data_IF_376332196002
#
_entry.id   IF_376332196002
#
_cell.length_a   1.000
_cell.length_b   1.000
_cell.length_c   1.000
_cell.angle_alpha   90.00
_cell.angle_beta   90.00
_cell.angle_gamma   90.00
#
_symmetry.space_group_name_H-M   'P 1'
#
loop_
_entity.id
_entity.type
_entity.pdbx_description
1 polymer ?
#
# COMPACT_ATOMS: atom_id res chain seq x y z
N UNK A 1 25.03 39.83 6.50
CA UNK A 1 24.76 38.66 6.72
C UNK A 1 26.32 38.10 6.03
N UNK A 2 27.33 37.82 7.23
CA UNK A 2 28.64 36.91 6.51
C UNK A 2 28.98 35.35 6.66
N UNK A 3 29.51 34.79 6.10
CA UNK A 3 29.64 33.31 5.37
C UNK A 3 29.61 32.76 6.69
N UNK A 4 30.86 33.17 7.33
CA UNK A 4 30.69 31.87 8.76
C UNK A 4 29.25 31.69 9.10
N UNK A 5 28.26 32.29 8.87
CA UNK A 5 26.46 31.68 9.31
C UNK A 5 26.18 31.22 8.74
N UNK A 6 26.80 30.56 7.66
CA UNK A 6 26.54 29.33 6.83
C UNK A 6 27.01 28.13 7.14
N UNK A 7 27.69 28.05 7.85
CA UNK A 7 28.77 26.97 8.83
C UNK A 7 27.74 25.88 9.13
N UNK A 8 27.04 26.42 9.92
CA UNK A 8 26.00 25.63 10.79
C UNK A 8 24.93 25.00 9.57
N UNK A 9 24.51 25.87 8.62
CA UNK A 9 23.20 25.22 7.62
C UNK A 9 24.44 24.12 7.04
N UNK A 10 25.65 24.43 6.52
CA UNK A 10 26.36 23.28 5.75
C UNK A 10 26.63 21.97 6.72
N UNK A 11 26.55 22.29 8.30
CA UNK A 11 26.94 20.94 9.01
C UNK A 11 25.31 20.30 9.15
N UNK A 12 23.93 21.01 9.27
CA UNK A 12 23.28 20.41 9.22
C UNK A 12 22.92 19.77 8.06
N UNK A 13 22.86 20.25 6.93
CA UNK A 13 22.50 19.53 5.62
C UNK A 13 23.49 18.41 5.27
N UNK A 14 24.73 18.33 5.68
CA UNK A 14 25.59 16.93 5.65
C UNK A 14 25.15 16.37 6.45
N UNK A 15 24.55 16.09 7.41
CA UNK A 15 24.14 15.23 8.75
C UNK A 15 22.48 15.37 8.06
N UNK A 16 21.90 15.48 7.45
CA UNK A 16 20.39 15.50 6.81
C UNK A 16 21.01 14.55 5.67
N UNK A 17 22.04 14.10 5.05
CA UNK A 17 22.12 13.42 3.65
C UNK A 17 23.11 12.20 4.78
N UNK A 18 23.57 12.15 5.54
CA UNK A 18 24.32 11.12 6.52
C UNK A 18 22.31 9.82 6.68
N UNK A 19 21.55 11.25 7.70
CA UNK A 19 20.61 10.64 7.95
C UNK A 19 19.65 9.46 7.30
N UNK A 20 19.74 10.00 5.85
CA UNK A 20 18.81 9.84 4.58
C UNK A 20 19.89 8.16 4.38
N UNK A 21 20.75 8.22 4.38
CA UNK A 21 21.66 7.37 4.17
C UNK A 21 21.61 6.03 4.63
N UNK A 22 21.83 6.39 6.19
CA UNK A 22 21.30 5.57 7.08
C UNK A 22 20.33 4.74 7.33
N UNK A 23 19.01 5.76 6.96
CA UNK A 23 17.33 5.37 6.08
C UNK A 23 17.68 4.53 5.46
N UNK A 24 17.98 4.29 3.88
CA UNK A 24 18.22 3.90 2.81
C UNK A 24 19.04 2.49 3.23
N UNK A 25 20.29 2.27 3.89
CA UNK A 25 21.22 1.31 3.95
C UNK A 25 19.98 0.18 4.59
N UNK A 26 19.27 0.76 6.36
CA UNK A 26 18.78 -0.09 6.97
C UNK A 26 17.32 -0.73 5.95
N UNK A 27 16.75 -0.13 5.02
CA UNK A 27 16.09 -0.72 4.32
C UNK A 27 16.23 -1.98 3.58
N UNK A 28 17.56 -1.71 3.19
CA UNK A 28 17.84 -2.80 2.26
C UNK A 28 18.56 -3.77 2.93
N UNK A 29 18.84 -3.89 4.25
CA UNK A 29 19.52 -4.76 5.00
C UNK A 29 18.33 -5.29 5.46
N UNK A 30 17.36 -5.10 6.26
CA UNK A 30 16.63 -5.42 7.28
C UNK A 30 14.97 -4.95 6.96
N UNK A 31 14.38 -3.84 6.80
CA UNK A 31 12.87 -3.88 6.51
C UNK A 31 12.52 -4.12 5.16
N UNK A 32 12.84 -3.94 4.51
CA UNK A 32 12.40 -4.44 2.68
C UNK A 32 12.24 -6.42 2.72
N UNK A 33 13.45 -6.77 3.61
CA UNK A 33 13.63 -8.15 4.03
C UNK A 33 12.50 -8.85 5.08
N UNK A 34 12.47 -7.92 5.66
CA UNK A 34 11.08 -8.42 7.08
C UNK A 34 9.71 -8.38 6.44
N UNK A 35 9.23 -7.25 5.49
CA UNK A 35 8.16 -6.74 4.84
C UNK A 35 7.81 -7.55 3.75
N UNK A 36 8.69 -8.65 2.84
CA UNK A 36 8.22 -9.86 2.11
C UNK A 36 8.55 -10.87 3.11
N UNK A 37 8.84 -11.17 4.15
CA UNK A 37 8.82 -12.49 4.62
C UNK A 37 7.86 -12.78 5.73
N UNK A 38 7.01 -11.40 5.93
CA UNK A 38 6.02 -11.48 6.57
C UNK A 38 4.50 -11.44 5.92
N UNK A 39 4.99 -10.45 4.70
CA UNK A 39 3.64 -10.64 3.47
C UNK A 39 3.87 -11.82 2.77
N UNK A 40 4.60 -12.65 2.78
CA UNK A 40 4.82 -14.00 2.16
C UNK A 40 4.48 -14.60 3.42
N UNK A 41 4.60 -14.73 4.82
CA UNK A 41 3.93 -15.29 5.30
C UNK A 41 2.24 -15.48 5.25
N UNK A 42 1.71 -14.29 5.50
CA UNK A 42 0.87 -13.89 5.66
C UNK A 42 -0.19 -14.76 3.69
N UNK A 43 0.69 -14.59 2.81
CA UNK A 43 -0.13 -14.89 1.39
C UNK A 43 -0.04 -16.53 1.87
N UNK A 44 0.63 -17.03 2.67
CA UNK A 44 0.64 -19.13 2.43
C UNK A 44 -0.58 -19.17 3.23
N UNK A 45 -0.62 -18.44 4.68
CA UNK A 45 -1.45 -18.62 5.73
C UNK A 45 -3.05 -18.45 4.94
N UNK A 46 -3.21 -17.53 4.46
CA UNK A 46 -4.79 -17.23 3.95
C UNK A 46 -4.56 -17.26 1.75
N UNK A 47 -5.30 -18.43 1.46
CA UNK A 47 -5.15 -18.33 0.37
C UNK A 47 -6.33 -17.86 -0.50
N UNK A 48 -5.97 -16.37 -0.20
CA UNK A 48 -7.06 -15.57 -1.15
C UNK A 48 -7.04 -15.01 -2.67
N UNK A 49 -5.79 -15.20 -2.84
CA UNK A 49 -5.33 -15.44 -3.96
C UNK A 49 -4.74 -13.81 -4.44
N UNK A 50 -3.95 -13.87 -2.98
CA UNK A 50 -2.45 -12.74 -2.97
C UNK A 50 -1.56 -12.85 -3.83
N UNK A 51 -0.98 -12.29 -4.58
CA UNK A 51 0.72 -12.49 -4.90
C UNK A 51 1.62 -11.27 -4.00
N UNK A 52 2.44 -11.40 -3.54
CA UNK A 52 3.53 -10.55 -3.20
C UNK A 52 4.44 -10.60 -4.46
N UNK A 53 4.78 -8.63 -4.66
CA UNK A 53 5.86 -8.57 -5.80
C UNK A 53 6.79 -7.38 -5.15
N UNK A 54 8.15 -7.60 -5.58
CA UNK A 54 9.24 -6.51 -5.58
C UNK A 54 9.37 -5.81 -7.14
N UNK A 55 9.11 -4.52 -6.68
CA UNK A 55 9.25 -3.68 -7.36
C UNK A 55 9.80 -2.84 -7.47
N UNK A 56 11.20 -2.97 -8.61
CA UNK A 56 12.44 -2.24 -8.59
C UNK A 56 12.57 -1.69 -10.37
N UNK A 57 11.25 -1.05 -11.14
CA UNK A 57 11.45 -0.33 -12.09
C UNK A 57 11.44 0.51 -12.75
N UNK A 58 11.38 1.82 -11.47
CA UNK A 58 11.03 2.85 -11.84
C UNK A 58 12.33 4.18 -11.12
N UNK A 59 13.33 4.21 -11.31
CA UNK A 59 14.01 5.50 -10.81
C UNK A 59 14.28 5.63 -9.84
N UNK A 60 14.83 5.06 -8.97
CA UNK A 60 15.21 4.70 -7.27
C UNK A 60 14.77 4.24 -6.13
N UNK A 61 12.77 4.36 -6.38
CA UNK A 61 12.44 3.85 -5.05
C UNK A 61 11.35 2.09 -6.38
N UNK A 62 12.34 1.64 -4.49
CA UNK A 62 11.66 0.09 -4.63
C UNK A 62 10.55 -0.03 -3.52
N UNK A 63 9.87 -1.03 -3.92
CA UNK A 63 8.49 -0.71 -3.48
C UNK A 63 8.22 -2.67 -3.45
N UNK A 64 7.59 -3.03 -2.10
CA UNK A 64 6.90 -4.41 -1.83
C UNK A 64 5.66 -4.39 -2.38
N UNK A 65 5.03 -4.79 -2.91
CA UNK A 65 3.47 -4.87 -2.72
C UNK A 65 2.96 -6.43 -2.41
N UNK A 66 1.75 -6.33 -1.59
CA UNK A 66 0.70 -7.47 -2.03
C UNK A 66 -0.90 -7.05 -2.96
N UNK A 67 -0.94 -7.72 -3.73
CA UNK A 67 -1.97 -7.67 -4.65
C UNK A 67 -2.39 -9.04 -4.35
N UNK A 68 -4.38 -8.50 -5.01
CA UNK A 68 -5.06 -9.66 -5.10
C UNK A 68 -4.50 -9.94 -6.93
N UNK A 69 -4.33 -11.25 -7.33
CA UNK A 69 -4.11 -11.47 -8.67
C UNK A 69 -4.86 -12.48 -8.92
N UNK A 70 -5.64 -13.50 -8.26
CA UNK A 70 -6.19 -14.48 -8.68
C UNK A 70 -7.62 -14.58 -7.70
N UNK A 71 -8.38 -15.42 -8.37
CA UNK A 71 -9.93 -15.00 -7.39
C UNK A 71 -9.90 -16.25 -5.97
N UNK A 72 -9.84 -16.56 -5.40
CA UNK A 72 -10.00 -17.14 -3.91
C UNK A 72 -10.41 -18.96 -4.38
N UNK A 73 -9.29 -19.50 -4.42
CA UNK A 73 -9.26 -21.46 -5.19
C UNK A 73 -10.73 -21.71 -4.06
N UNK A 74 -11.02 -21.22 -2.70
CA UNK A 74 -11.80 -22.13 -2.19
C UNK A 74 -12.91 -21.95 -2.57
N UNK A 75 -13.32 -20.53 -3.53
CA UNK A 75 -14.56 -19.98 -4.45
C UNK A 75 -15.03 -20.33 -5.72
N UNK A 76 -14.04 -20.92 -6.07
CA UNK A 76 -13.72 -21.48 -7.41
C UNK A 76 -15.48 -21.84 -7.80
N UNK A 77 -16.34 -22.39 -7.22
CA UNK A 77 -17.69 -23.43 -7.32
C UNK A 77 -18.33 -22.02 -7.34
N UNK A 78 -17.93 -20.98 -7.01
CA UNK A 78 -19.14 -20.01 -7.46
C UNK A 78 -18.74 -19.30 -8.62
N UNK A 79 -17.46 -19.42 -9.25
CA UNK A 79 -17.52 -18.62 -10.83
C UNK A 79 -18.48 -19.07 -11.55
N UNK A 80 -18.98 -20.10 -11.45
CA UNK A 80 -20.38 -20.57 -12.77
C UNK A 80 -21.39 -20.19 -12.11
N UNK A 81 -21.38 -18.70 -11.56
CA UNK A 81 -22.19 -17.93 -10.70
C UNK A 81 -21.92 -15.94 -11.50
N UNK A 82 -20.71 -15.95 -10.88
CA UNK A 82 -20.36 -14.77 -11.69
C UNK A 82 -18.77 -15.33 -12.63
N UNK A 83 -18.68 -14.54 -13.90
CA UNK A 83 -17.82 -14.46 -14.54
C UNK A 83 -16.43 -13.83 -13.65
N UNK A 84 -15.22 -14.52 -14.16
CA UNK A 84 -13.86 -14.34 -13.43
C UNK A 84 -13.66 -12.65 -13.47
N UNK A 85 -13.98 -12.31 -14.20
CA UNK A 85 -13.43 -10.59 -14.43
C UNK A 85 -14.07 -9.50 -13.61
N UNK A 86 -15.33 -10.48 -13.20
CA UNK A 86 -15.87 -9.25 -12.05
C UNK A 86 -15.78 -9.29 -10.62
N UNK A 87 -14.42 -10.08 -9.97
CA UNK A 87 -13.77 -9.74 -9.06
C UNK A 87 -12.69 -8.65 -8.95
N UNK A 88 -12.19 -7.97 -7.53
CA UNK A 88 -11.65 -6.78 -7.92
C UNK A 88 -10.57 -7.19 -7.89
N UNK A 89 -9.99 -6.81 -9.05
CA UNK A 89 -8.13 -7.28 -9.45
C UNK A 89 -7.27 -5.71 -9.48
N UNK A 90 -6.32 -5.56 -9.21
CA UNK A 90 -5.68 -4.55 -8.89
C UNK A 90 -5.84 -4.13 -7.49
N UNK A 91 -6.76 -4.69 -6.65
CA UNK A 91 -6.25 -3.75 -5.68
C UNK A 91 -5.00 -4.34 -4.86
N UNK A 92 -3.96 -3.13 -4.30
CA UNK A 92 -2.69 -3.51 -4.07
C UNK A 92 -2.08 -2.38 -2.92
N UNK A 93 -1.64 -3.45 -1.29
CA UNK A 93 -0.87 -2.82 -0.42
C UNK A 93 0.65 -2.33 -0.70
N UNK A 94 0.96 -1.27 -0.59
CA UNK A 94 2.21 -1.18 -1.01
C UNK A 94 3.04 -0.71 0.05
N UNK A 95 4.13 -0.80 -0.22
CA UNK A 95 5.47 -0.45 0.76
C UNK A 95 6.56 0.28 0.09
N UNK A 96 6.83 1.51 -0.17
CA UNK A 96 7.96 2.11 -0.85
C UNK A 96 8.59 2.96 0.03
N UNK A 97 9.99 2.99 -0.49
CA UNK A 97 10.81 3.49 -0.38
C UNK A 97 10.63 5.14 -0.74
N UNK A 98 11.19 6.11 0.31
CA UNK A 98 11.10 7.76 -0.23
C UNK A 98 12.64 7.85 -0.92
N UNK A 99 12.58 8.87 -1.45
CA UNK A 99 13.98 9.73 -1.49
C UNK A 99 14.33 10.59 -0.13
N UNK A 100 13.49 10.30 0.98
CA UNK A 100 14.67 10.50 2.70
C UNK A 100 14.64 8.72 3.08
N UNK A 101 14.46 8.10 2.58
CA UNK A 101 14.69 6.97 3.04
C UNK A 101 13.45 6.48 3.97
N UNK A 102 12.77 7.36 3.99
CA UNK A 102 11.48 6.61 4.91
C UNK A 102 10.25 5.59 4.13
N UNK A 103 9.29 5.11 4.81
CA UNK A 103 8.62 3.53 4.04
C UNK A 103 7.11 4.53 3.93
N UNK A 104 7.09 4.99 3.18
CA UNK A 104 5.25 4.81 2.31
C UNK A 104 4.30 3.66 2.43
N UNK A 105 3.27 4.05 3.50
CA UNK A 105 2.62 2.40 3.33
C UNK A 105 1.42 3.42 2.54
N UNK A 106 0.80 2.37 0.99
CA UNK A 106 -0.60 3.05 0.89
C UNK A 106 -1.28 1.76 0.22
N UNK A 107 -2.79 2.15 0.23
CA UNK A 107 -3.65 0.63 -0.50
C UNK A 107 -3.93 1.90 -1.61
N UNK A 108 -3.45 0.56 -2.85
CA UNK A 108 -4.05 1.09 -4.15
C UNK A 108 -5.50 0.44 -4.29
N UNK A 109 -6.43 0.85 -4.76
CA UNK A 109 -7.74 0.69 -4.92
C UNK A 109 -8.16 0.47 -6.84
N UNK A 110 -8.77 -1.12 -6.72
CA UNK A 110 -9.18 -1.43 -7.99
C UNK A 110 -9.48 0.01 -8.84
N UNK A 111 -9.30 -0.61 -10.71
CA UNK A 111 -9.83 0.29 -11.02
C UNK A 111 -11.54 0.08 -11.50
N UNK A 112 -12.79 0.84 -11.39
CA UNK A 112 -13.99 0.38 -11.68
C UNK A 112 -14.46 1.46 -12.69
N UNK A 113 -14.69 1.17 -13.80
CA UNK A 113 -15.26 1.91 -14.72
C UNK A 113 -16.16 2.54 -14.79
N UNK A 114 -17.48 2.05 -14.02
CA UNK A 114 -18.60 1.93 -12.90
C UNK A 114 -18.51 3.23 -12.10
N UNK A 115 -17.69 3.25 -11.23
CA UNK A 115 -17.55 4.35 -10.01
C UNK A 115 -16.38 5.45 -10.12
N UNK A 116 -16.68 7.14 -10.65
CA UNK A 116 -16.32 7.14 -10.46
C UNK A 116 -15.17 7.75 -9.16
N UNK A 117 -14.39 6.83 -9.27
CA UNK A 117 -13.51 6.74 -7.64
C UNK A 117 -12.74 8.17 -8.04
N UNK A 118 -13.02 9.48 -6.81
CA UNK A 118 -12.23 10.59 -6.39
C UNK A 118 -10.98 10.16 -6.16
N UNK A 119 -10.68 8.70 -5.23
CA UNK A 119 -9.53 8.30 -4.79
C UNK A 119 -8.98 7.11 -4.96
N UNK A 120 -8.15 6.98 -6.22
CA UNK A 120 -7.11 5.75 -6.27
C UNK A 120 -6.51 4.90 -5.67
N UNK A 121 -6.06 6.12 -4.27
CA UNK A 121 -5.20 5.32 -3.46
C UNK A 121 -5.95 6.06 -1.72
N UNK A 122 -5.39 4.97 -0.94
CA UNK A 122 -5.36 5.80 0.50
C UNK A 122 -3.50 5.96 1.29
N UNK A 123 -3.68 6.79 1.67
CA UNK A 123 -2.61 6.96 2.41
C UNK A 123 -2.94 5.90 3.90
N UNK A 124 -1.88 5.17 4.26
CA UNK A 124 -1.52 4.46 5.33
C UNK A 124 -0.42 4.80 6.77
N UNK A 125 0.23 5.99 6.20
CA UNK A 125 1.36 6.59 7.19
C UNK A 125 2.67 6.25 6.14
N UNK A 126 3.57 6.93 6.64
CA UNK A 126 4.82 7.37 6.55
C UNK A 126 5.58 6.91 7.85
N UNK A 127 6.81 6.08 7.62
CA UNK A 127 7.37 5.46 9.06
C UNK A 127 8.72 5.87 8.97
N UNK A 128 10.06 5.45 9.59
CA UNK A 128 11.12 5.27 9.45
C UNK A 128 11.25 3.82 9.47
N UNK A 129 12.41 3.57 8.69
CA UNK A 129 12.50 1.99 8.55
C UNK A 129 12.80 1.08 9.71
N UNK A 130 13.60 1.37 10.42
CA UNK A 130 13.45 1.48 12.47
C UNK A 130 12.21 0.95 12.84
N UNK A 131 10.93 1.63 12.78
CA UNK A 131 9.58 1.70 13.25
C UNK A 131 8.78 0.35 12.65
N UNK A 132 9.82 -0.33 11.54
CA UNK A 132 8.69 -1.26 10.49
C UNK A 132 9.01 -2.93 10.99
N UNK A 133 8.07 -3.08 12.09
CA UNK A 133 8.10 -4.18 12.34
C UNK A 133 6.73 -5.46 11.74
N UNK A 134 7.10 -6.30 12.75
CA UNK A 134 6.14 -7.31 11.85
C UNK A 134 4.93 -7.20 11.83
N UNK A 135 4.48 -6.69 13.46
CA UNK A 135 3.56 -6.43 13.86
C UNK A 135 2.60 -5.30 13.31
N UNK A 136 3.09 -4.21 12.70
CA UNK A 136 2.68 -2.88 11.89
C UNK A 136 2.64 -3.49 10.34
N UNK A 137 3.82 -4.38 10.10
CA UNK A 137 2.95 -5.05 8.88
C UNK A 137 2.02 -5.75 8.62
N UNK A 138 1.37 -6.42 9.59
CA UNK A 138 0.01 -7.10 9.51
C UNK A 138 -1.40 -5.90 10.19
N UNK A 139 -0.52 -5.24 10.64
CA UNK A 139 -1.95 -4.07 11.05
C UNK A 139 -2.11 -3.20 9.95
N UNK A 140 -1.31 -3.07 9.14
CA UNK A 140 -1.20 -2.59 7.65
C UNK A 140 -2.12 -3.69 6.60
N UNK A 141 -1.76 -4.81 6.60
CA UNK A 141 -2.67 -5.78 6.22
C UNK A 141 -3.83 -5.59 6.76
N UNK A 142 -4.41 -5.84 7.68
CA UNK A 142 -6.12 -6.18 8.21
C UNK A 142 -6.70 -4.44 7.90
N UNK A 143 -6.19 -3.50 7.73
CA UNK A 143 -6.96 -2.15 7.50
C UNK A 143 -6.96 -2.52 5.95
N UNK A 144 -5.87 -2.65 5.05
CA UNK A 144 -6.03 -2.51 3.39
C UNK A 144 -7.08 -3.86 3.84
N UNK A 145 -7.30 -4.53 4.20
CA UNK A 145 -8.59 -6.02 4.02
C UNK A 145 -9.98 -5.38 4.71
N UNK A 146 -9.77 -4.46 5.92
CA UNK A 146 -11.35 -3.91 5.72
C UNK A 146 -11.68 -2.72 5.00
N UNK A 147 -10.64 -2.26 4.07
CA UNK A 147 -11.06 -0.93 3.10
C UNK A 147 -11.59 -2.42 1.65
N UNK A 148 -10.88 -3.34 1.15
CA UNK A 148 -11.00 -4.12 0.62
C UNK A 148 -12.79 -4.37 0.65
N UNK A 149 -12.94 -5.35 1.77
CA UNK A 149 -14.60 -5.43 1.94
C UNK A 149 -15.30 -4.38 1.99
N UNK A 150 -15.06 -3.23 2.14
CA UNK A 150 -16.02 -2.27 1.61
C UNK A 150 -16.66 -1.92 0.55
N UNK A 151 -15.20 -1.97 -0.62
CA UNK A 151 -15.32 -1.91 -1.79
C UNK A 151 -16.24 -2.93 -2.47
N UNK A 152 -15.93 -4.67 -1.94
CA UNK A 152 -16.79 -5.82 -2.25
C UNK A 152 -18.02 -5.27 -1.82
N UNK A 153 -18.58 -5.19 -0.80
CA UNK A 153 -19.57 -5.21 -0.30
C UNK A 153 -19.82 -3.33 0.34
N UNK A 154 -20.05 -2.54 -0.98
CA UNK A 154 -20.63 -1.37 -0.98
C UNK A 154 -21.78 -1.30 0.14
N UNK A 155 -21.39 -1.23 1.74
CA UNK A 155 -22.41 -0.64 2.63
C UNK A 155 -23.35 0.60 1.69
N UNK A 156 -24.56 -0.19 1.07
CA UNK A 156 -25.57 0.81 0.88
C UNK A 156 -26.46 1.20 2.10
N UNK A 157 -25.96 2.46 2.57
CA UNK A 157 -26.51 3.60 2.85
C UNK A 157 -27.02 4.20 2.30
N UNK A 158 -28.32 3.66 2.29
CA UNK A 158 -29.33 3.89 1.14
C UNK A 158 -29.58 5.53 1.17
N UNK A 159 -29.04 6.46 0.58
CA UNK A 159 -29.85 7.72 -0.03
C UNK A 159 -30.58 7.58 -1.24
N UNK A 160 -31.52 7.02 -0.77
CA UNK A 160 -32.48 7.32 -1.83
C UNK A 160 -33.24 8.29 -1.36
N UNK A 161 -33.07 9.16 -2.20
CA UNK A 161 -33.18 10.95 -1.79
C UNK A 161 -33.51 11.44 -3.38
N UNK A 162 -33.95 10.74 -4.11
CA UNK A 162 -34.69 11.31 -5.35
C UNK A 162 -35.79 10.42 -5.61
N UNK A 163 -36.96 11.50 -5.36
CA UNK A 163 -38.36 11.58 -6.01
C UNK A 163 -38.32 13.01 -6.53
N UNK A 164 -37.83 13.25 -7.80
CA UNK A 164 -38.52 14.57 -8.69
C UNK A 164 -40.26 14.18 -8.95
N UNK A 165 -40.64 14.92 -8.50
CA UNK A 165 -41.82 15.24 -9.36
C UNK A 165 -42.16 16.84 -10.35
N UNK A 166 -41.31 16.69 -11.48
CA UNK A 166 -41.92 17.80 -12.58
C UNK A 166 -42.94 18.52 -12.37
N UNK A 167 -42.52 19.95 -12.98
CA UNK A 167 -43.55 21.42 -13.42
C UNK A 167 -44.31 21.46 -12.35
#
# INVERSE_FOLDING_TARGET
>A
MKIEHLEERVNDYKESIKTVVDKKTLWQSKSKKLIIRTLNKVAKSYNIGWRVQELNWIYNNEAINITFDSFPKDLIDCTNKIPTYQFIQGGALVFSQSYSGDVYVLALFPYVEQLQVENSSLDLGVYNPEEITEKLVIEKVDEFLKEMIKWEVPSYRTKLGFQNKEI
#
